data_IF_036046724216
#
_entry.id   IF_036046724216
#
_cell.length_a   1.000
_cell.length_b   1.000
_cell.length_c   1.000
_cell.angle_alpha   90.00
_cell.angle_beta   90.00
_cell.angle_gamma   90.00
#
_symmetry.space_group_name_H-M   'P 1'
#
loop_
_entity.id
_entity.type
_entity.pdbx_description
1 polymer ?
#
# COMPACT_ATOMS: atom_id res chain seq x y z
N UNK A 1 -39.09 78.23 -43.77
CA UNK A 1 -39.14 77.81 -42.45
C UNK A 1 -38.01 76.74 -42.17
N UNK A 2 -37.14 76.41 -43.03
CA UNK A 2 -36.07 75.27 -43.32
C UNK A 2 -35.03 75.40 -42.46
N UNK A 3 -34.23 76.38 -42.36
CA UNK A 3 -33.00 76.76 -42.15
C UNK A 3 -32.44 76.40 -40.20
N UNK A 4 -33.56 76.90 -39.52
CA UNK A 4 -33.77 76.10 -38.02
C UNK A 4 -33.49 74.77 -37.57
N UNK A 5 -33.81 73.96 -38.36
CA UNK A 5 -34.05 72.36 -38.56
C UNK A 5 -32.55 71.94 -39.10
N UNK A 6 -31.88 72.63 -39.74
CA UNK A 6 -30.88 71.95 -40.03
C UNK A 6 -29.84 72.42 -38.92
N UNK A 7 -29.53 73.52 -38.43
CA UNK A 7 -28.93 74.40 -36.97
C UNK A 7 -29.02 73.18 -35.93
N UNK A 8 -30.21 72.62 -35.40
CA UNK A 8 -30.02 71.73 -34.42
C UNK A 8 -29.93 70.63 -34.54
N UNK A 9 -30.05 69.29 -35.99
CA UNK A 9 -29.48 68.85 -35.68
C UNK A 9 -28.13 68.68 -36.08
N UNK A 10 -27.23 70.02 -36.64
CA UNK A 10 -25.82 69.82 -36.35
C UNK A 10 -25.39 70.19 -35.10
N UNK A 11 -25.67 70.75 -33.93
CA UNK A 11 -25.51 70.98 -32.93
C UNK A 11 -25.37 69.70 -31.94
N UNK A 12 -26.71 68.86 -31.96
CA UNK A 12 -26.70 67.73 -31.59
C UNK A 12 -26.32 66.82 -31.62
N UNK A 13 -25.46 66.28 -32.69
CA UNK A 13 -24.60 65.55 -33.46
C UNK A 13 -23.38 66.07 -33.27
N UNK A 14 -23.07 66.98 -32.74
CA UNK A 14 -21.66 67.67 -32.30
C UNK A 14 -21.59 67.32 -30.70
N UNK A 15 -22.46 67.14 -30.05
CA UNK A 15 -22.80 66.90 -28.80
C UNK A 15 -22.55 65.15 -28.31
N UNK A 16 -23.35 64.57 -29.67
CA UNK A 16 -23.54 63.19 -29.26
C UNK A 16 -22.41 62.21 -29.88
N UNK A 17 -21.51 62.72 -30.70
CA UNK A 17 -20.75 62.01 -31.16
C UNK A 17 -19.65 61.92 -30.33
N UNK A 18 -19.13 63.17 -29.33
CA UNK A 18 -18.02 63.09 -28.50
C UNK A 18 -18.71 62.22 -27.33
N UNK A 19 -19.71 62.02 -27.33
CA UNK A 19 -20.07 61.21 -25.54
C UNK A 19 -20.41 59.64 -26.03
N UNK A 20 -20.41 59.17 -27.61
CA UNK A 20 -20.37 57.99 -28.29
C UNK A 20 -19.43 57.86 -27.91
N UNK A 21 -18.32 58.47 -27.99
CA UNK A 21 -16.83 57.82 -28.42
C UNK A 21 -16.27 57.91 -26.84
N UNK A 22 -16.91 58.54 -25.78
CA UNK A 22 -16.03 58.88 -24.27
C UNK A 22 -16.60 57.19 -23.86
N UNK A 23 -17.99 56.65 -24.14
CA UNK A 23 -18.72 55.63 -23.86
C UNK A 23 -18.10 54.53 -24.38
N UNK A 24 -17.54 54.72 -25.51
CA UNK A 24 -17.08 53.58 -26.26
C UNK A 24 -15.30 53.36 -25.86
N UNK A 25 -14.48 54.51 -25.35
CA UNK A 25 -13.40 54.45 -24.68
C UNK A 25 -13.33 54.01 -23.40
N UNK A 26 -14.77 54.01 -22.38
CA UNK A 26 -14.58 53.24 -21.01
C UNK A 26 -15.37 51.80 -21.38
N UNK A 27 -15.41 51.38 -22.80
CA UNK A 27 -15.67 49.64 -22.93
C UNK A 27 -14.57 49.04 -22.91
N UNK A 28 -13.43 49.96 -23.42
CA UNK A 28 -12.25 49.06 -23.98
C UNK A 28 -11.13 49.29 -22.27
N UNK A 29 -11.42 49.94 -21.38
CA UNK A 29 -10.80 49.56 -19.97
C UNK A 29 -11.29 48.78 -19.06
N UNK A 30 -12.44 47.68 -19.08
CA UNK A 30 -12.88 46.53 -18.58
C UNK A 30 -12.29 45.71 -18.46
N UNK A 31 -11.22 44.93 -19.25
CA UNK A 31 -10.82 44.02 -19.18
C UNK A 31 -9.98 43.92 -18.33
N UNK A 32 -10.40 43.70 -17.19
CA UNK A 32 -8.98 43.35 -15.93
C UNK A 32 -8.84 41.73 -16.35
N UNK A 33 -7.74 41.65 -16.75
CA UNK A 33 -6.94 40.17 -17.08
C UNK A 33 -7.25 40.28 -15.33
N UNK A 34 -8.14 38.60 -15.23
CA UNK A 34 -7.83 37.96 -13.73
C UNK A 34 -6.84 37.35 -13.87
N UNK A 35 -5.71 37.34 -12.96
CA UNK A 35 -4.65 37.17 -12.65
C UNK A 35 -4.87 35.53 -12.42
N UNK A 36 -5.25 34.91 -13.85
CA UNK A 36 -5.32 33.33 -13.13
C UNK A 36 -3.95 33.14 -12.28
N UNK A 37 -4.34 32.59 -11.06
CA UNK A 37 -3.37 31.87 -9.74
C UNK A 37 -2.80 30.29 -10.75
N UNK A 38 -1.98 30.95 -11.80
CA UNK A 38 -0.80 30.26 -12.45
C UNK A 38 -0.46 29.41 -11.37
N UNK A 39 -0.43 28.15 -10.70
CA UNK A 39 0.34 27.24 -10.19
C UNK A 39 1.75 27.38 -10.34
N UNK A 40 2.69 27.40 -9.40
CA UNK A 40 3.80 27.86 -9.46
C UNK A 40 4.72 26.59 -10.30
N UNK A 41 5.30 27.10 -11.11
CA UNK A 41 6.19 25.95 -11.98
C UNK A 41 7.18 25.09 -11.85
N UNK A 42 6.53 23.36 -12.54
CA UNK A 42 6.87 22.50 -11.71
C UNK A 42 7.95 22.28 -12.76
N UNK A 43 9.46 22.33 -11.93
CA UNK A 43 10.92 22.31 -12.53
C UNK A 43 11.41 20.84 -12.88
N UNK A 44 10.28 20.39 -11.90
CA UNK A 44 10.91 18.72 -12.12
C UNK A 44 9.72 17.55 -12.37
N UNK A 45 9.62 17.42 -13.92
CA UNK A 45 8.48 16.95 -14.46
C UNK A 45 8.34 15.70 -14.10
N UNK A 46 9.65 14.64 -13.34
CA UNK A 46 9.68 13.86 -12.45
C UNK A 46 8.81 13.29 -11.81
N UNK A 47 9.11 14.55 -10.51
CA UNK A 47 8.35 14.63 -9.10
C UNK A 47 7.10 14.64 -8.95
N UNK A 48 6.00 14.44 -11.01
CA UNK A 48 4.51 14.91 -10.19
C UNK A 48 4.30 13.60 -10.94
N UNK A 49 2.87 13.08 -10.56
CA UNK A 49 2.38 12.06 -10.96
C UNK A 49 1.17 12.24 -12.09
N UNK A 50 1.13 11.31 -13.12
CA UNK A 50 0.51 11.97 -14.31
C UNK A 50 -1.06 12.07 -14.49
N UNK A 51 -1.60 10.74 -13.18
CA UNK A 51 -2.33 10.59 -12.80
C UNK A 51 -2.89 10.58 -11.16
N UNK A 52 -3.86 11.16 -10.43
CA UNK A 52 -4.19 10.73 -8.81
C UNK A 52 -5.47 10.84 -8.87
N UNK A 53 -6.01 9.50 -8.21
CA UNK A 53 -7.41 8.64 -7.97
C UNK A 53 -7.40 8.44 -6.66
N UNK A 54 -8.64 9.19 -6.28
CA UNK A 54 -8.90 9.30 -4.91
C UNK A 54 -10.42 7.80 -4.62
N UNK A 55 -10.14 7.17 -3.17
CA UNK A 55 -11.56 6.66 -3.47
C UNK A 55 -11.04 5.42 -4.10
N UNK A 56 -10.21 4.99 -4.57
CA UNK A 56 -10.44 3.77 -5.46
C UNK A 56 -10.79 2.27 -4.97
N UNK A 57 -11.81 1.97 -5.89
CA UNK A 57 -12.20 0.61 -5.57
C UNK A 57 -12.00 0.01 -7.19
N UNK A 58 -11.25 -0.78 -7.51
CA UNK A 58 -10.88 -1.28 -8.59
C UNK A 58 -10.91 -2.96 -9.12
N UNK A 59 -11.36 -3.56 -10.24
CA UNK A 59 -11.17 -4.47 -10.49
C UNK A 59 -9.65 -4.64 -11.54
N UNK A 60 -8.96 -5.74 -11.52
CA UNK A 60 -7.60 -6.18 -12.43
C UNK A 60 -7.75 -7.17 -13.11
N UNK A 61 -7.73 -6.99 -14.75
CA UNK A 61 -8.23 -8.41 -15.27
C UNK A 61 -6.82 -8.61 -15.93
N UNK A 62 -6.86 -10.14 -16.11
CA UNK A 62 -5.81 -10.24 -17.19
C UNK A 62 -5.65 -11.42 -18.06
N UNK A 63 -5.70 -11.14 -19.29
CA UNK A 63 -6.61 -11.93 -20.67
C UNK A 63 -8.24 -12.16 -20.43
N UNK A 64 -8.74 -11.15 -19.81
CA UNK A 64 -9.96 -11.79 -19.52
C UNK A 64 -10.56 -12.14 -18.28
N UNK A 65 -9.75 -12.44 -17.36
CA UNK A 65 -9.75 -13.20 -16.37
C UNK A 65 -9.53 -11.88 -14.98
N UNK A 66 -10.91 -11.84 -14.42
CA UNK A 66 -10.33 -10.88 -13.17
C UNK A 66 -9.32 -11.79 -12.22
N UNK A 67 -8.12 -10.92 -11.60
CA UNK A 67 -7.08 -11.46 -11.08
C UNK A 67 -7.27 -11.18 -10.00
N UNK A 68 -7.53 -9.23 -9.58
CA UNK A 68 -7.01 -8.74 -8.62
C UNK A 68 -8.75 -8.05 -8.45
N UNK A 69 -8.68 -7.42 -6.72
CA UNK A 69 -9.71 -6.36 -6.58
C UNK A 69 -8.85 -5.18 -5.62
N UNK A 70 -8.61 -4.00 -5.96
CA UNK A 70 -7.86 -2.96 -5.48
C UNK A 70 -8.58 -2.48 -4.79
N UNK A 71 -8.18 -1.87 -3.40
CA UNK A 71 -9.27 -0.98 -2.94
C UNK A 71 -7.84 0.06 -1.79
N UNK A 72 -7.89 1.62 -2.15
CA UNK A 72 -6.83 2.12 -1.77
C UNK A 72 -8.07 3.67 -1.13
N UNK A 73 -7.02 4.45 -0.36
CA UNK A 73 -7.39 5.70 -0.93
C UNK A 73 -6.95 6.74 -1.78
N UNK A 74 -5.93 7.01 -1.84
CA UNK A 74 -5.05 7.08 -3.01
C UNK A 74 -3.94 5.92 -3.93
N UNK A 75 -4.05 6.34 -5.21
CA UNK A 75 -3.44 5.92 -5.97
C UNK A 75 -2.87 6.92 -6.88
N UNK A 76 -1.20 7.11 -7.17
CA UNK A 76 -0.85 7.52 -7.94
C UNK A 76 0.25 6.94 -8.93
N UNK A 77 -0.36 7.44 -10.03
CA UNK A 77 0.96 6.76 -11.33
C UNK A 77 1.69 7.91 -11.61
N UNK A 78 2.81 7.72 -12.17
CA UNK A 78 3.84 8.45 -12.71
C UNK A 78 4.18 7.09 -13.61
N UNK A 79 4.35 7.81 -14.84
CA UNK A 79 4.79 7.41 -16.28
C UNK A 79 5.87 7.83 -16.98
N UNK A 80 6.48 9.30 -16.42
CA UNK A 80 7.53 9.85 -16.74
C UNK A 80 8.85 9.75 -16.09
N UNK A 81 8.71 9.16 -14.88
CA UNK A 81 9.95 8.73 -13.92
C UNK A 81 10.19 7.00 -14.36
N UNK A 82 11.69 6.80 -14.14
CA UNK A 82 11.81 5.31 -14.71
C UNK A 82 12.73 4.94 -13.66
N UNK A 83 11.92 3.73 -13.63
CA UNK A 83 11.10 2.67 -13.73
C UNK A 83 9.69 3.28 -13.91
N UNK A 84 8.61 2.88 -14.48
CA UNK A 84 7.58 3.50 -14.11
C UNK A 84 6.69 3.06 -13.27
N UNK A 85 6.02 3.72 -12.32
CA UNK A 85 5.76 3.41 -10.89
C UNK A 85 4.19 4.11 -10.76
N UNK A 86 3.43 2.69 -10.04
CA UNK A 86 2.30 3.32 -9.26
C UNK A 86 2.41 3.39 -8.04
N UNK A 87 1.77 4.67 -6.88
CA UNK A 87 1.78 4.34 -5.52
C UNK A 87 1.14 4.59 -4.94
N UNK A 88 1.28 4.09 -3.95
CA UNK A 88 0.20 3.69 -2.93
C UNK A 88 0.16 3.77 -1.15
N UNK A 89 0.15 4.74 -1.09
CA UNK A 89 0.85 6.05 0.24
C UNK A 89 -0.10 5.82 1.65
N UNK A 90 -1.56 5.60 0.89
CA UNK A 90 -2.59 6.11 1.85
C UNK A 90 -3.24 4.60 2.47
N UNK A 91 -2.51 3.24 1.87
CA UNK A 91 -2.69 1.96 2.59
C UNK A 91 -3.43 1.28 1.16
N UNK A 92 -3.43 0.11 1.62
CA UNK A 92 -3.74 -0.75 0.06
C UNK A 92 -4.30 -2.03 0.51
N UNK A 93 -5.32 -2.51 -0.12
CA UNK A 93 -5.82 -3.96 0.12
C UNK A 93 -6.47 -4.55 -1.20
N UNK A 94 -6.17 -5.38 -1.07
CA UNK A 94 -6.46 -6.69 -2.33
C UNK A 94 -7.44 -7.63 -1.86
N UNK A 95 -8.14 -7.83 -2.85
CA UNK A 95 -8.53 -9.41 -2.59
C UNK A 95 -8.17 -10.20 -4.04
N UNK A 96 -7.50 -11.21 -3.97
CA UNK A 96 -6.94 -12.47 -5.15
C UNK A 96 -8.26 -13.48 -5.30
N UNK A 97 -8.25 -13.36 -6.59
CA UNK A 97 -9.27 -14.05 -7.15
C UNK A 97 -8.93 -15.31 -7.71
N UNK A 98 -9.55 -16.70 -7.89
CA UNK A 98 -9.42 -17.83 -8.77
C UNK A 98 -9.77 -17.77 -10.18
N UNK A 99 -9.93 -18.36 -10.90
CA UNK A 99 -10.29 -18.66 -12.44
C UNK A 99 -11.55 -18.11 -12.19
N UNK A 100 -12.08 -18.90 -11.21
CA UNK A 100 -13.53 -18.83 -10.75
C UNK A 100 -14.33 -17.73 -10.30
N UNK A 101 -13.85 -16.70 -10.23
CA UNK A 101 -14.02 -15.41 -9.42
C UNK A 101 -14.45 -15.40 -7.98
N UNK A 102 -13.70 -16.55 -7.28
CA UNK A 102 -13.57 -16.40 -5.88
C UNK A 102 -12.23 -16.34 -5.19
N UNK A 103 -12.43 -15.45 -3.90
CA UNK A 103 -11.66 -15.48 -3.24
C UNK A 103 -10.81 -16.25 -2.92
N UNK A 104 -9.36 -16.12 -2.90
CA UNK A 104 -8.49 -17.03 -2.39
C UNK A 104 -7.52 -16.41 -1.90
N UNK A 105 -7.25 -15.09 -1.83
CA UNK A 105 -6.11 -14.56 -0.70
C UNK A 105 -6.76 -13.14 -0.57
N UNK A 106 -6.44 -12.82 0.93
CA UNK A 106 -6.70 -11.05 0.94
C UNK A 106 -4.89 -10.60 1.12
N UNK A 107 -4.73 -9.32 1.24
CA UNK A 107 -3.27 -8.92 0.74
C UNK A 107 -3.40 -7.55 1.35
N UNK A 108 -2.80 -7.38 2.53
CA UNK A 108 -2.74 -5.32 2.96
C UNK A 108 -1.40 -4.86 3.36
N UNK A 109 -1.25 -4.40 2.66
CA UNK A 109 -0.45 -2.82 3.82
C UNK A 109 -0.27 -1.93 3.94
N UNK A 110 0.35 -0.99 4.34
CA UNK A 110 0.12 0.41 4.43
C UNK A 110 0.76 1.46 3.39
N UNK A 111 1.81 0.74 2.47
CA UNK A 111 2.02 1.58 1.31
C UNK A 111 2.33 0.14 0.71
N UNK A 112 2.44 0.69 -0.63
CA UNK A 112 2.73 -0.01 -1.90
C UNK A 112 3.18 0.35 -3.21
N UNK A 113 4.15 0.04 -4.25
CA UNK A 113 4.70 0.38 -5.34
C UNK A 113 4.79 -0.68 -6.33
N UNK A 114 4.03 -0.93 -7.18
CA UNK A 114 3.59 -1.45 -8.39
C UNK A 114 5.16 -0.64 -9.95
N UNK A 115 5.90 -1.53 -10.08
CA UNK A 115 7.15 -1.12 -11.24
C UNK A 115 6.42 -2.08 -12.38
N UNK A 116 5.80 -1.45 -13.05
CA UNK A 116 4.89 -2.36 -14.33
C UNK A 116 5.80 -2.71 -15.07
N UNK A 117 6.96 -1.94 -15.51
CA UNK A 117 8.03 -3.21 -16.34
C UNK A 117 8.60 -4.38 -15.79
N UNK A 118 8.67 -4.32 -14.61
CA UNK A 118 9.68 -5.19 -13.74
C UNK A 118 8.40 -6.20 -13.25
N UNK A 119 6.81 -6.08 -13.44
CA UNK A 119 5.86 -7.00 -12.83
C UNK A 119 6.38 -6.98 -11.42
N UNK A 120 7.02 -6.09 -10.66
CA UNK A 120 7.33 -5.99 -9.14
C UNK A 120 6.33 -5.21 -8.34
N UNK A 121 5.51 -5.79 -7.61
CA UNK A 121 5.17 -5.07 -6.15
C UNK A 121 6.17 -5.25 -4.92
N UNK A 122 6.38 -4.16 -4.47
CA UNK A 122 6.67 -3.97 -3.60
C UNK A 122 5.55 -3.27 -2.27
N UNK A 123 5.28 -4.17 -1.18
CA UNK A 123 4.67 -3.52 0.40
C UNK A 123 5.64 -3.45 1.20
N UNK A 124 4.93 -2.42 1.89
CA UNK A 124 5.81 -2.13 3.08
C UNK A 124 4.63 -1.91 4.15
N UNK A 125 4.77 -1.60 5.54
CA UNK A 125 4.35 -1.25 6.64
C UNK A 125 2.99 -2.44 6.97
N UNK A 126 3.23 -3.32 8.13
CA UNK A 126 2.23 -4.11 8.43
C UNK A 126 1.70 -5.17 7.56
N UNK A 127 2.56 -5.50 6.04
CA UNK A 127 2.20 -6.25 5.41
C UNK A 127 1.41 -7.65 5.85
N UNK A 128 0.02 -8.06 5.25
CA UNK A 128 -0.39 -8.98 5.83
C UNK A 128 -1.05 -9.86 4.66
N UNK A 129 -0.87 -11.25 4.74
CA UNK A 129 -1.55 -11.95 4.44
C UNK A 129 -2.37 -12.95 4.75
N UNK A 130 -3.47 -13.16 4.10
CA UNK A 130 -4.16 -13.94 4.74
C UNK A 130 -5.23 -14.62 3.43
N UNK A 131 -4.80 -16.54 3.31
CA UNK A 131 -5.59 -17.05 2.48
C UNK A 131 -6.89 -17.74 3.09
N UNK A 132 -7.73 -18.34 1.89
CA UNK A 132 -8.96 -18.71 2.39
C UNK A 132 -8.48 -20.32 3.12
N UNK A 133 -7.23 -20.64 3.19
CA UNK A 133 -7.32 -21.80 3.77
C UNK A 133 -6.17 -22.03 5.50
N UNK A 134 -6.69 -20.75 5.77
CA UNK A 134 -6.47 -20.10 7.07
C UNK A 134 -4.52 -19.64 7.30
N UNK A 135 -3.80 -19.47 6.27
CA UNK A 135 -2.64 -19.37 6.23
C UNK A 135 -2.56 -17.91 6.53
N UNK A 136 -1.83 -17.06 7.21
CA UNK A 136 -1.84 -15.74 7.60
C UNK A 136 -0.08 -15.73 7.63
N UNK A 137 0.34 -14.69 6.53
CA UNK A 137 1.84 -14.24 6.56
C UNK A 137 1.85 -12.45 7.21
N UNK A 138 2.90 -12.40 7.71
CA UNK A 138 2.75 -10.97 8.35
C UNK A 138 4.84 -10.85 8.30
N UNK A 139 4.62 -9.29 7.76
CA UNK A 139 6.06 -9.02 7.66
C UNK A 139 5.55 -7.39 7.69
N UNK A 140 7.30 -6.83 7.65
CA UNK A 140 7.02 -5.24 7.21
C UNK A 140 7.50 -5.00 5.92
N UNK A 141 8.01 -6.17 5.38
CA UNK A 141 8.16 -5.86 3.65
C UNK A 141 8.04 -6.90 3.07
N UNK A 142 7.73 -6.94 2.17
CA UNK A 142 7.51 -8.17 1.05
C UNK A 142 7.12 -7.71 -0.78
N UNK A 143 8.05 -8.28 -1.53
CA UNK A 143 8.20 -8.35 -2.81
C UNK A 143 7.32 -9.18 -3.51
N UNK A 144 6.47 -8.93 -4.64
CA UNK A 144 5.85 -9.75 -4.86
C UNK A 144 6.28 -9.80 -6.62
N UNK A 145 7.15 -10.87 -7.38
CA UNK A 145 7.33 -10.99 -8.48
C UNK A 145 6.68 -11.76 -9.29
N UNK A 146 5.90 -11.07 -10.46
CA UNK A 146 4.58 -11.61 -11.64
C UNK A 146 5.24 -12.16 -12.55
N UNK A 147 6.98 -12.02 -12.86
CA UNK A 147 7.34 -12.30 -13.64
C UNK A 147 8.11 -14.43 -13.53
N UNK A 148 8.43 -13.84 -12.15
CA UNK A 148 8.89 -15.14 -11.33
C UNK A 148 7.74 -15.66 -10.55
N UNK A 149 6.83 -15.13 -10.51
CA UNK A 149 5.49 -15.74 -9.69
C UNK A 149 5.73 -16.51 -8.31
N UNK A 150 6.86 -15.13 -7.55
CA UNK A 150 7.06 -16.06 -6.73
C UNK A 150 7.09 -14.36 -5.14
N UNK A 151 6.40 -15.06 -3.89
CA UNK A 151 6.69 -13.76 -2.67
C UNK A 151 7.93 -14.16 -2.42
N UNK A 152 8.36 -12.95 -2.13
CA UNK A 152 9.87 -12.97 -1.34
C UNK A 152 9.86 -11.73 -0.54
N UNK A 153 10.76 -12.25 0.60
CA UNK A 153 10.97 -10.95 1.79
C UNK A 153 12.78 -11.22 2.72
N UNK A 154 13.07 -10.47 2.90
CA UNK A 154 14.08 -10.61 3.45
C UNK A 154 14.54 -9.61 4.94
N UNK A 155 13.17 -9.26 5.44
CA UNK A 155 13.18 -9.27 7.14
C UNK A 155 12.59 -9.91 7.24
N UNK A 156 12.30 -10.03 8.64
CA UNK A 156 11.05 -10.78 9.48
C UNK A 156 10.08 -11.07 8.94
N UNK A 157 9.39 -12.44 9.23
CA UNK A 157 8.58 -12.69 8.24
C UNK A 157 7.92 -13.55 9.31
N UNK A 158 6.82 -13.73 9.50
CA UNK A 158 5.90 -15.09 10.18
C UNK A 158 4.42 -15.33 9.41
N UNK A 159 4.71 -16.75 9.28
CA UNK A 159 3.69 -17.57 8.93
C UNK A 159 2.60 -18.13 9.51
N UNK A 160 2.02 -18.24 10.13
CA UNK A 160 0.87 -19.05 10.74
C UNK A 160 -0.01 -19.96 10.09
N UNK A 161 -0.09 -21.12 10.38
CA UNK A 161 -1.29 -22.13 9.43
C UNK A 161 -1.89 -22.78 10.70
N UNK A 162 -3.01 -23.28 10.45
CA UNK A 162 -3.71 -24.21 11.81
C UNK A 162 -2.96 -24.84 12.34
N UNK A 163 -1.50 -25.59 11.89
CA UNK A 163 -0.54 -26.94 12.49
C UNK A 163 0.36 -25.85 13.12
N UNK A 164 0.97 -25.21 12.79
CA UNK A 164 2.09 -24.28 13.03
C UNK A 164 2.28 -23.09 12.92
N UNK A 165 3.49 -22.18 13.64
CA UNK A 165 3.75 -21.08 13.09
C UNK A 165 5.05 -21.54 12.94
N UNK A 166 5.90 -20.74 12.19
CA UNK A 166 7.62 -20.55 11.77
C UNK A 166 7.58 -18.55 11.10
N UNK A 167 8.63 -18.56 11.96
CA UNK A 167 9.27 -17.14 12.00
C UNK A 167 10.63 -16.78 11.45
N UNK A 168 11.18 -16.06 11.10
CA UNK A 168 12.83 -16.04 10.64
C UNK A 168 13.19 -14.47 9.70
N UNK A 169 14.15 -14.70 9.45
CA UNK A 169 14.40 -13.22 8.56
C UNK A 169 14.45 -13.36 7.18
N UNK A 170 14.38 -14.32 6.17
CA UNK A 170 14.07 -14.62 5.08
C UNK A 170 12.58 -15.41 4.83
N UNK A 171 12.04 -15.02 4.01
CA UNK A 171 10.68 -15.84 3.50
C UNK A 171 10.72 -15.66 1.97
N UNK A 172 10.30 -16.77 1.17
CA UNK A 172 10.18 -17.26 -0.13
C UNK A 172 9.13 -18.28 -0.19
N UNK A 173 8.10 -17.93 -1.28
CA UNK A 173 6.96 -18.77 -1.54
C UNK A 173 6.63 -18.37 -3.13
N UNK A 174 5.87 -19.38 -3.53
CA UNK A 174 4.69 -19.37 -4.59
C UNK A 174 4.00 -18.07 -4.28
N UNK A 175 3.24 -17.69 -5.61
CA UNK A 175 2.08 -16.85 -5.39
C UNK A 175 1.06 -17.21 -4.62
N UNK A 176 0.56 -18.66 -4.57
CA UNK A 176 -0.81 -18.77 -3.64
C UNK A 176 0.05 -19.55 -2.36
N UNK A 177 1.16 -19.39 -1.83
CA UNK A 177 1.32 -19.80 -0.67
C UNK A 177 1.48 -20.64 -0.42
N UNK A 178 1.56 -21.95 -1.90
CA UNK A 178 1.15 -23.10 -1.06
C UNK A 178 2.73 -23.89 -0.60
N UNK A 179 3.90 -23.67 -1.75
CA UNK A 179 5.13 -24.27 -0.87
C UNK A 179 6.07 -22.70 -0.18
N UNK A 180 6.36 -22.67 0.49
CA UNK A 180 7.33 -21.86 1.15
C UNK A 180 8.05 -22.36 2.09
N UNK A 181 9.80 -21.61 2.08
CA UNK A 181 10.43 -21.56 2.75
C UNK A 181 11.03 -20.22 3.69
N UNK A 182 11.04 -20.76 5.06
CA UNK A 182 11.52 -19.46 5.89
C UNK A 182 12.90 -19.98 6.58
N UNK A 183 13.87 -18.87 6.02
CA UNK A 183 15.09 -19.23 6.61
C UNK A 183 15.99 -18.00 8.23
N UNK A 184 16.84 -19.08 8.74
CA UNK A 184 16.72 -18.66 10.04
C UNK A 184 15.97 -18.46 11.11
N UNK A 185 14.93 -19.82 10.78
CA UNK A 185 13.44 -19.89 11.52
C UNK A 185 13.55 -20.37 13.01
N UNK A 186 12.80 -19.61 13.97
CA UNK A 186 12.26 -20.64 14.84
C UNK A 186 10.72 -20.80 14.91
N UNK A 187 10.49 -22.28 15.35
CA UNK A 187 9.03 -22.65 14.98
C UNK A 187 8.49 -23.07 16.03
N UNK A 188 7.21 -23.43 16.11
CA UNK A 188 6.18 -23.97 17.06
C UNK A 188 5.44 -24.99 16.11
N UNK A 189 5.51 -26.03 16.62
CA UNK A 189 4.33 -27.22 15.86
C UNK A 189 3.24 -27.39 17.56
N UNK A 190 2.19 -28.09 16.50
CA UNK A 190 1.39 -29.03 17.14
C UNK A 190 1.99 -29.89 18.06
N UNK A 191 1.82 -30.73 18.97
CA UNK A 191 2.26 -31.77 19.51
C UNK A 191 1.69 -33.48 19.03
N UNK A 192 0.46 -32.95 17.79
CA UNK A 192 0.27 -33.92 17.09
C UNK A 192 0.84 -34.43 15.84
N UNK A 193 1.71 -33.60 15.65
CA UNK A 193 2.68 -33.51 13.97
C UNK A 193 3.50 -34.54 14.79
N UNK A 194 4.18 -34.51 15.91
CA UNK A 194 5.35 -35.08 15.85
C UNK A 194 5.43 -36.80 15.93
N UNK A 195 4.26 -37.33 15.89
CA UNK A 195 3.76 -38.91 16.05
C UNK A 195 4.06 -38.99 14.72
N UNK A 196 4.04 -38.63 13.53
CA UNK A 196 3.95 -39.09 11.61
C UNK A 196 5.37 -39.47 11.36
N UNK A 197 5.60 -40.63 11.28
CA UNK A 197 6.47 -41.99 11.07
C UNK A 197 7.59 -40.68 10.10
N UNK A 198 9.16 -41.18 10.34
CA UNK A 198 10.43 -40.29 9.77
C UNK A 198 10.65 -41.24 8.65
N UNK A 199 10.44 -40.72 7.41
CA UNK A 199 10.46 -40.93 6.24
C UNK A 199 11.17 -39.99 5.34
N UNK A 200 12.58 -40.13 5.40
CA UNK A 200 13.47 -39.51 4.05
C UNK A 200 13.72 -37.91 4.06
N UNK A 201 14.30 -37.97 5.32
CA UNK A 201 15.53 -36.40 4.77
C UNK A 201 16.97 -36.97 4.50
N UNK A 202 17.23 -37.11 3.69
CA UNK A 202 18.70 -37.34 2.73
C UNK A 202 19.31 -36.20 3.46
N UNK A 203 20.50 -36.35 4.46
CA UNK A 203 21.30 -35.33 4.93
C UNK A 203 22.41 -34.98 4.01
N UNK A 204 22.62 -33.42 3.70
CA UNK A 204 24.08 -33.20 3.12
C UNK A 204 24.78 -32.95 4.65
N UNK A 205 25.92 -33.65 4.34
CA UNK A 205 27.14 -33.61 5.32
C UNK A 205 27.93 -32.08 5.27
N UNK A 206 27.44 -31.24 6.64
CA UNK A 206 28.49 -30.18 7.02
C UNK A 206 28.64 -30.17 8.54
N UNK A 207 29.89 -29.95 9.03
CA UNK A 207 30.80 -29.84 10.12
C UNK A 207 30.42 -30.16 11.41
N UNK A 208 30.80 -30.90 12.10
CA UNK A 208 30.19 -31.02 13.73
C UNK A 208 31.74 -30.09 14.25
N UNK A 209 31.55 -29.46 14.57
CA UNK A 209 32.22 -28.99 16.15
C UNK A 209 31.06 -28.95 17.38
N UNK A 210 31.65 -30.28 17.98
CA UNK A 210 31.43 -30.01 19.15
C UNK A 210 31.58 -29.01 20.41
N UNK A 211 30.74 -28.34 20.88
CA UNK A 211 30.99 -27.49 22.09
C UNK A 211 29.83 -28.07 23.09
N UNK A 212 30.48 -28.74 24.26
CA UNK A 212 30.54 -29.15 25.49
C UNK A 212 29.66 -28.38 26.00
N UNK A 213 28.49 -28.13 26.31
CA UNK A 213 28.15 -26.93 27.85
C UNK A 213 27.88 -27.68 28.52
N UNK A 214 28.62 -27.77 29.74
CA UNK A 214 28.15 -27.95 31.43
C UNK A 214 26.44 -27.68 31.76
N UNK A 215 26.19 -28.13 33.09
CA UNK A 215 24.92 -28.28 33.49
C UNK A 215 24.66 -27.31 34.26
N UNK A 216 24.08 -26.11 33.64
CA UNK A 216 23.71 -25.20 34.64
C UNK A 216 22.62 -25.31 36.01
N UNK A 217 22.72 -25.30 36.91
CA UNK A 217 22.65 -25.31 38.47
C UNK A 217 21.18 -24.66 38.11
N UNK A 218 19.86 -25.12 38.06
CA UNK A 218 19.13 -23.58 38.18
C UNK A 218 18.92 -23.26 40.02
N UNK A 219 18.61 -22.44 40.21
CA UNK A 219 18.31 -21.81 42.15
C UNK A 219 17.01 -22.28 42.01
N UNK A 220 17.11 -23.29 43.19
CA UNK A 220 15.60 -23.34 43.85
C UNK A 220 14.97 -22.35 44.28
N UNK A 221 14.05 -21.87 43.93
CA UNK A 221 12.85 -20.88 44.73
C UNK A 221 12.00 -21.77 45.91
N UNK A 222 12.62 -20.94 47.17
CA UNK A 222 12.05 -20.94 48.39
C UNK A 222 10.54 -21.17 48.65
N UNK A 223 9.41 -21.56 48.49
CA UNK A 223 8.12 -21.25 48.88
C UNK A 223 8.16 -20.77 50.41
N UNK A 224 7.81 -19.39 50.57
CA UNK A 224 7.61 -18.91 51.69
C UNK A 224 6.49 -19.02 52.48
N UNK A 225 5.90 -19.76 53.05
CA UNK A 225 4.58 -19.77 53.73
C UNK A 225 4.31 -18.74 54.72
N UNK A 226 3.30 -17.50 53.51
CA UNK A 226 2.50 -16.58 54.55
C UNK A 226 1.22 -17.42 55.29
N UNK A 227 1.23 -17.46 56.64
CA UNK A 227 0.28 -17.25 57.60
C UNK A 227 -0.59 -16.30 57.50
N UNK A 228 -1.82 -17.38 56.97
CA UNK A 228 -3.58 -16.26 57.16
C UNK A 228 -3.69 -15.80 58.80
N UNK A 229 -3.92 -14.68 59.21
CA UNK A 229 -4.44 -13.86 60.10
C UNK A 229 -5.63 -13.21 60.27
N UNK A 230 -7.05 -13.91 60.57
CA UNK A 230 -8.25 -13.78 61.07
C UNK A 230 -8.28 -12.65 61.74
N UNK A 231 -8.88 -11.85 61.13
CA UNK A 231 -9.25 -10.52 62.64
C UNK A 231 -10.79 -10.40 62.43
N UNK A 232 -11.60 -10.96 62.77
CA UNK A 232 -13.07 -10.71 63.26
C UNK A 232 -13.52 -9.57 63.52
N UNK A 233 -14.80 -8.47 63.22
CA UNK A 233 -14.80 -7.29 63.45
C UNK A 233 -15.65 -6.97 64.87
N UNK A 234 -15.70 -5.84 65.50
CA UNK A 234 -16.62 -5.57 66.66
C UNK A 234 -16.79 -4.17 66.84
N UNK A 235 -18.17 -4.35 66.53
CA UNK A 235 -19.31 -2.92 66.99
C UNK A 235 -19.18 -1.54 65.87
#
# INVERSE_FOLDING_TARGET
MGEKCEIVKRKWWRMTLPLLLAINFLLFTACEEAQEHTAPPIYDRDSVSMMVSYGVNTLISDSGIIKYKIVTERWDVNTVKQPTRWTFEKGVFFEQFDQNFHVEAYVQADTAWYYDQQKLWHLRGRVRIRNVNGLIYQSEELYWDGLRHELYSNVFSRVTTPERTLQGTYFRSDEQMRHYTVSNSKGSFMAEDMTGENKNQETAPGDTTQQQSEPVLRPQIQQKHAKTQQEEPSE
#
